data_IF_169493064736
#
_entry.id   IF_169493064736
#
_cell.length_a   1.000
_cell.length_b   1.000
_cell.length_c   1.000
_cell.angle_alpha   90.00
_cell.angle_beta   90.00
_cell.angle_gamma   90.00
#
_symmetry.space_group_name_H-M   'P 1'
#
loop_
_entity.id
_entity.type
_entity.pdbx_description
1 polymer ?
#
# COMPACT_ATOMS: atom_id res chain seq x y z
N UNK A 1 40.98 -14.27 11.29
CA UNK A 1 40.22 -15.51 10.41
C UNK A 1 39.06 -14.97 10.99
N UNK A 2 37.81 -14.41 10.09
CA UNK A 2 36.68 -14.56 10.68
C UNK A 2 35.80 -15.58 10.61
N UNK A 3 35.20 -16.57 12.04
CA UNK A 3 34.56 -17.24 12.16
C UNK A 3 33.48 -16.74 11.37
N UNK A 4 32.46 -17.75 10.64
CA UNK A 4 31.02 -17.33 10.11
C UNK A 4 30.13 -17.77 11.59
N UNK A 5 29.46 -16.75 12.06
CA UNK A 5 28.64 -16.74 12.78
C UNK A 5 27.68 -18.01 12.48
N UNK A 6 27.46 -18.92 13.33
CA UNK A 6 26.51 -20.05 13.26
C UNK A 6 25.20 -19.24 13.32
N UNK A 7 24.09 -19.86 12.58
CA UNK A 7 23.00 -19.36 12.79
C UNK A 7 21.79 -19.49 14.32
N UNK A 8 22.77 -20.65 14.86
CA UNK A 8 22.29 -21.25 15.95
C UNK A 8 23.55 -21.04 16.91
N UNK A 9 23.17 -20.80 18.60
CA UNK A 9 23.69 -20.64 19.44
C UNK A 9 23.24 -21.80 20.21
N UNK A 10 24.50 -22.07 20.91
CA UNK A 10 24.32 -23.63 21.79
C UNK A 10 24.04 -23.08 23.64
N UNK A 11 23.85 -24.03 24.07
CA UNK A 11 23.84 -23.17 25.61
C UNK A 11 24.67 -22.57 26.51
N UNK A 12 25.85 -22.68 25.76
CA UNK A 12 27.04 -22.10 26.95
C UNK A 12 27.46 -20.52 25.63
N UNK A 13 26.84 -20.96 24.29
CA UNK A 13 27.04 -19.28 23.57
C UNK A 13 26.20 -18.33 24.10
N UNK A 14 25.07 -19.32 23.86
CA UNK A 14 23.78 -18.00 24.68
C UNK A 14 24.15 -17.78 26.17
N UNK A 15 24.43 -18.65 26.93
CA UNK A 15 25.08 -17.90 28.53
C UNK A 15 25.94 -16.92 28.74
N UNK A 16 26.78 -17.43 27.64
CA UNK A 16 28.35 -16.40 27.33
C UNK A 16 27.71 -14.84 26.79
N UNK A 17 26.63 -14.73 25.63
CA UNK A 17 26.10 -13.53 24.95
C UNK A 17 25.52 -12.95 26.31
N UNK A 18 24.60 -13.45 27.39
CA UNK A 18 23.81 -12.87 28.07
C UNK A 18 24.15 -12.80 29.34
N UNK A 19 25.90 -12.80 29.25
CA UNK A 19 26.77 -13.31 30.57
C UNK A 19 25.90 -14.16 31.97
N UNK A 20 25.43 -14.48 31.79
CA UNK A 20 24.39 -15.53 33.03
C UNK A 20 25.67 -17.22 32.96
N UNK A 21 25.11 -17.97 34.06
CA UNK A 21 25.80 -19.12 34.15
C UNK A 21 24.67 -20.03 33.46
N UNK A 22 24.84 -20.77 32.59
CA UNK A 22 24.23 -22.01 31.71
C UNK A 22 23.22 -22.19 32.59
N UNK A 23 23.47 -22.88 33.72
CA UNK A 23 22.15 -23.09 34.54
C UNK A 23 21.05 -22.23 34.56
N UNK A 24 21.58 -20.96 34.51
CA UNK A 24 19.86 -20.20 34.48
C UNK A 24 19.42 -19.86 33.15
N UNK A 25 20.28 -20.57 32.23
CA UNK A 25 19.92 -20.68 30.19
C UNK A 25 18.67 -21.84 30.87
N UNK A 26 19.18 -23.23 31.56
CA UNK A 26 18.36 -24.16 31.51
C UNK A 26 16.90 -23.79 32.43
N UNK A 27 17.35 -22.92 33.14
CA UNK A 27 16.01 -22.49 34.13
C UNK A 27 14.86 -21.78 33.27
N UNK A 28 15.25 -20.70 32.50
CA UNK A 28 14.36 -20.29 31.40
C UNK A 28 14.08 -21.03 30.17
N UNK A 29 14.65 -22.07 30.29
CA UNK A 29 14.12 -22.95 28.82
C UNK A 29 13.27 -23.57 29.80
N UNK A 30 13.02 -24.33 30.98
CA UNK A 30 12.00 -24.70 31.87
C UNK A 30 11.56 -23.96 32.18
N UNK A 31 11.17 -22.66 32.12
CA UNK A 31 10.55 -21.74 32.90
C UNK A 31 9.59 -21.30 31.21
N UNK A 32 10.03 -21.62 29.92
CA UNK A 32 9.54 -21.01 28.52
C UNK A 32 9.34 -19.96 28.33
N UNK A 33 10.71 -19.09 29.15
CA UNK A 33 10.46 -17.76 28.73
C UNK A 33 11.50 -17.29 27.64
N UNK A 34 12.15 -18.13 27.38
CA UNK A 34 13.15 -18.01 26.11
C UNK A 34 13.33 -19.05 25.43
N UNK A 35 13.01 -18.44 23.68
CA UNK A 35 12.62 -18.85 22.32
C UNK A 35 13.81 -20.22 22.86
N UNK A 36 13.44 -21.59 22.27
CA UNK A 36 14.79 -22.36 21.88
C UNK A 36 13.87 -23.66 21.11
N UNK A 37 15.08 -24.49 20.09
CA UNK A 37 14.73 -25.71 19.45
C UNK A 37 15.38 -27.17 20.08
N UNK A 38 14.77 -27.94 20.49
CA UNK A 38 15.17 -28.98 20.21
C UNK A 38 15.32 -30.14 19.01
N UNK A 39 16.73 -30.20 19.36
CA UNK A 39 17.24 -31.09 18.26
C UNK A 39 18.16 -32.09 18.15
N UNK A 40 18.00 -33.24 17.99
CA UNK A 40 18.90 -34.49 18.43
C UNK A 40 18.76 -34.43 19.63
N UNK A 41 17.91 -34.19 20.86
CA UNK A 41 18.51 -34.03 22.44
C UNK A 41 19.09 -32.72 22.81
N UNK A 42 20.00 -31.97 22.11
CA UNK A 42 20.42 -30.60 22.44
C UNK A 42 19.60 -29.22 22.35
N UNK A 43 19.46 -28.63 22.90
CA UNK A 43 18.95 -27.33 23.20
C UNK A 43 20.00 -26.75 22.07
N UNK A 44 19.15 -25.96 20.86
CA UNK A 44 19.38 -24.74 20.08
C UNK A 44 18.79 -23.59 20.18
N UNK A 45 19.51 -22.28 20.33
CA UNK A 45 19.19 -21.01 20.30
C UNK A 45 19.22 -20.60 18.79
N UNK A 46 18.00 -20.20 17.77
CA UNK A 46 18.42 -19.06 16.73
C UNK A 46 18.45 -18.01 17.17
N UNK A 47 19.97 -17.15 16.53
CA UNK A 47 20.22 -15.85 16.74
C UNK A 47 19.14 -14.69 16.80
N UNK A 48 18.44 -14.68 15.36
CA UNK A 48 17.38 -13.84 15.54
C UNK A 48 16.09 -14.03 16.28
N UNK A 49 15.95 -15.44 16.74
CA UNK A 49 15.06 -15.23 17.57
C UNK A 49 15.27 -14.79 19.26
N UNK A 50 16.70 -14.93 19.86
CA UNK A 50 17.23 -14.43 20.62
C UNK A 50 17.17 -12.91 20.79
N UNK A 51 17.44 -12.30 19.77
CA UNK A 51 17.59 -10.71 19.53
C UNK A 51 16.50 -10.22 19.68
N UNK A 52 15.26 -10.81 19.04
CA UNK A 52 14.08 -10.28 19.21
C UNK A 52 13.34 -10.59 20.39
N UNK A 53 13.55 -11.50 21.46
CA UNK A 53 13.23 -12.18 22.62
C UNK A 53 14.10 -11.06 23.70
N UNK A 54 15.35 -10.37 23.63
CA UNK A 54 15.92 -9.66 24.34
C UNK A 54 15.04 -8.16 24.20
N UNK A 55 14.60 -7.88 22.96
CA UNK A 55 14.32 -6.69 22.97
C UNK A 55 12.30 -6.67 23.27
N UNK A 56 12.06 -7.71 23.31
CA UNK A 56 10.75 -7.77 24.02
C UNK A 56 10.40 -7.67 25.51
N UNK A 57 11.88 -8.03 26.24
CA UNK A 57 12.05 -8.35 27.24
C UNK A 57 12.86 -7.17 28.42
N UNK A 58 12.80 -6.21 27.83
CA UNK A 58 13.31 -5.08 27.99
C UNK A 58 12.62 -4.44 28.83
N UNK A 59 13.02 -4.07 30.29
CA UNK A 59 11.83 -3.10 31.57
C UNK A 59 12.75 -2.11 32.41
N UNK A 60 12.39 -0.41 31.64
CA UNK A 60 13.05 0.48 32.46
C UNK A 60 12.61 1.96 32.22
N UNK A 61 12.38 3.07 32.80
CA UNK A 61 11.98 3.79 32.66
C UNK A 61 12.13 4.49 31.25
N UNK A 62 11.12 4.63 30.30
CA UNK A 62 10.58 4.69 28.68
C UNK A 62 11.60 5.70 28.32
N UNK A 63 12.53 5.89 28.00
CA UNK A 63 13.82 6.92 27.00
C UNK A 63 14.26 5.79 25.59
N UNK A 64 13.94 4.64 25.39
CA UNK A 64 13.85 4.09 24.47
C UNK A 64 12.62 4.15 23.74
N UNK A 65 12.24 4.26 22.47
CA UNK A 65 10.89 4.49 22.16
C UNK A 65 10.45 2.95 22.27
N UNK A 66 9.17 2.31 22.91
CA UNK A 66 8.46 1.48 23.18
C UNK A 66 8.18 1.01 21.72
N UNK A 67 8.13 0.23 20.77
CA UNK A 67 8.04 -0.93 19.50
C UNK A 67 7.25 0.38 18.78
N UNK A 68 7.82 1.05 18.24
CA UNK A 68 7.20 2.80 17.51
C UNK A 68 6.26 2.60 17.40
N UNK A 69 4.98 2.99 18.04
CA UNK A 69 3.52 3.27 17.72
C UNK A 69 4.02 3.52 16.04
N UNK A 70 3.58 2.67 15.24
CA UNK A 70 3.34 3.60 13.56
C UNK A 70 2.35 5.05 13.66
N UNK A 71 2.80 6.06 13.10
CA UNK A 71 1.66 6.63 13.08
C UNK A 71 0.35 6.11 12.47
N UNK A 72 -0.51 6.91 13.28
CA UNK A 72 -1.92 7.04 12.67
C UNK A 72 -2.64 7.07 11.23
N UNK A 73 -1.60 6.61 10.02
CA UNK A 73 -1.63 7.49 8.72
C UNK A 73 -1.98 6.56 7.51
N UNK A 74 -3.00 6.76 7.04
CA UNK A 74 -3.55 6.31 5.29
C UNK A 74 -2.55 7.14 4.29
N UNK A 75 -1.31 5.86 3.68
CA UNK A 75 -0.44 6.70 2.45
C UNK A 75 -1.08 5.94 1.57
N UNK A 76 -0.24 6.21 0.62
CA UNK A 76 -0.23 5.52 -1.07
C UNK A 76 -1.76 6.30 -1.33
N UNK A 77 -2.16 5.64 -2.33
CA UNK A 77 -2.75 5.96 -3.82
C UNK A 77 -4.21 6.88 -3.10
N UNK A 78 -4.27 8.07 -3.86
CA UNK A 78 -6.16 8.98 -2.89
C UNK A 78 -6.67 8.32 -4.22
N UNK A 79 -7.79 7.69 -3.45
CA UNK A 79 -9.68 7.68 -4.04
C UNK A 79 -10.40 8.45 -3.12
N UNK A 80 -11.18 9.13 -4.03
CA UNK A 80 -12.47 9.72 -3.05
C UNK A 80 -13.81 8.87 -2.58
N UNK A 81 -13.80 7.46 -2.55
CA UNK A 81 -14.53 6.71 -1.46
C UNK A 81 -13.77 6.64 -0.29
N UNK A 82 -12.44 6.07 -0.19
CA UNK A 82 -11.51 6.09 0.59
C UNK A 82 -11.73 7.64 1.55
N UNK A 83 -11.33 8.61 1.07
CA UNK A 83 -11.00 10.01 1.20
C UNK A 83 -12.31 10.35 2.40
N UNK A 84 -13.74 10.24 1.86
CA UNK A 84 -14.52 10.10 2.27
C UNK A 84 -14.91 9.39 3.41
N UNK A 85 -14.90 8.11 3.30
CA UNK A 85 -14.90 7.13 4.29
C UNK A 85 -14.00 7.42 5.45
N UNK A 86 -12.80 7.67 5.43
CA UNK A 86 -12.01 8.49 6.66
C UNK A 86 -12.17 9.32 7.52
N UNK A 87 -12.63 10.50 6.27
CA UNK A 87 -13.83 11.44 6.92
C UNK A 87 -15.07 11.32 7.89
N UNK A 88 -15.68 10.26 7.22
CA UNK A 88 -16.97 10.39 7.81
C UNK A 88 -17.26 9.17 8.68
N UNK A 89 -16.30 7.89 9.22
CA UNK A 89 -15.76 7.41 10.32
C UNK A 89 -15.86 8.03 11.30
N UNK A 90 -15.19 8.93 11.29
CA UNK A 90 -14.40 9.83 13.09
C UNK A 90 -13.09 8.77 13.37
N UNK A 91 -12.86 7.78 12.60
CA UNK A 91 -11.60 6.76 12.86
C UNK A 91 -10.30 7.46 13.70
N UNK A 92 -10.41 8.88 13.41
CA UNK A 92 -9.32 9.70 14.01
C UNK A 92 -7.76 9.15 13.23
N UNK A 93 -8.07 8.71 11.71
CA UNK A 93 -6.82 8.26 11.03
C UNK A 93 -6.23 9.52 10.53
N UNK A 94 -4.90 9.99 10.24
CA UNK A 94 -4.91 10.95 9.04
C UNK A 94 -4.44 10.26 7.64
N UNK A 95 -4.51 11.01 6.87
CA UNK A 95 -4.67 10.67 5.24
C UNK A 95 -3.42 11.88 5.11
N UNK A 96 -2.09 10.90 4.13
CA UNK A 96 -1.03 11.24 3.62
C UNK A 96 -1.15 11.28 2.28
N UNK A 97 -1.47 10.66 1.16
CA UNK A 97 -1.62 10.39 -0.15
C UNK A 97 -0.78 11.11 -1.37
N UNK A 98 -0.20 9.84 -1.48
CA UNK A 98 0.62 10.19 -3.36
C UNK A 98 0.14 8.99 -4.46
N UNK A 99 1.42 8.38 -4.25
CA UNK A 99 1.27 7.17 -5.47
C UNK A 99 1.04 5.83 -4.63
N UNK A 100 1.03 4.86 -5.47
CA UNK A 100 0.88 3.48 -4.58
C UNK A 100 2.49 2.42 -4.24
N UNK A 101 3.31 3.25 -4.94
CA UNK A 101 5.19 2.82 -5.20
C UNK A 101 5.16 3.63 -3.91
N UNK A 102 5.35 5.04 -3.95
CA UNK A 102 5.44 5.79 -2.95
C UNK A 102 4.94 5.83 -1.59
N UNK A 103 3.87 4.75 -1.64
CA UNK A 103 2.89 4.74 -0.62
C UNK A 103 3.05 3.44 0.17
N UNK A 104 4.07 2.10 -0.39
CA UNK A 104 4.54 1.16 -0.17
C UNK A 104 5.81 1.46 0.64
N UNK A 105 6.51 2.05 -0.10
CA UNK A 105 7.86 2.62 0.54
C UNK A 105 8.00 3.15 1.67
N UNK A 106 6.61 4.30 2.07
CA UNK A 106 6.74 5.14 3.07
C UNK A 106 6.19 3.86 4.20
N UNK A 107 5.55 2.72 3.88
CA UNK A 107 4.64 1.32 4.46
C UNK A 107 5.64 1.13 5.10
N UNK A 108 6.51 0.48 4.36
CA UNK A 108 8.07 -0.35 4.38
C UNK A 108 9.04 0.80 5.71
N UNK A 109 8.82 1.48 5.70
CA UNK A 109 9.80 2.72 6.41
C UNK A 109 8.97 3.11 7.68
N UNK A 110 7.89 2.36 8.18
CA UNK A 110 6.74 2.58 9.31
C UNK A 110 6.42 4.18 9.76
N UNK A 111 6.11 4.76 8.59
CA UNK A 111 5.26 6.05 7.92
C UNK A 111 4.07 6.22 8.47
N UNK A 112 3.50 5.16 8.33
CA UNK A 112 2.15 4.78 8.43
C UNK A 112 1.56 3.37 8.55
N UNK A 113 0.03 3.27 9.08
CA UNK A 113 -0.29 2.33 9.61
C UNK A 113 -1.11 1.37 8.52
N UNK A 114 -1.19 2.04 7.28
CA UNK A 114 -1.78 1.39 6.05
C UNK A 114 -1.49 2.29 4.47
N UNK A 115 -1.95 1.62 4.03
CA UNK A 115 -1.61 2.06 2.66
C UNK A 115 -2.09 1.39 1.64
N UNK A 116 -2.78 2.50 0.94
CA UNK A 116 -3.70 2.04 -0.46
C UNK A 116 -3.29 2.03 -2.28
N UNK A 117 -3.70 1.15 -2.53
CA UNK A 117 -3.05 0.77 -3.37
C UNK A 117 -3.99 -0.03 -4.90
N UNK A 118 -3.18 0.36 -6.08
CA UNK A 118 -3.77 -0.06 -7.28
C UNK A 118 -2.81 -0.55 -8.65
N UNK A 119 -1.83 -1.12 -8.57
CA UNK A 119 -0.80 -1.52 -8.98
C UNK A 119 -1.24 -3.03 -9.83
N UNK A 120 -1.25 -2.95 -11.14
CA UNK A 120 -1.29 -3.95 -12.10
C UNK A 120 -0.35 -4.54 -12.03
N UNK A 121 -0.26 -5.68 -12.79
CA UNK A 121 0.58 -7.08 -12.87
C UNK A 121 0.07 -7.64 -14.07
N UNK A 122 1.16 -7.18 -15.01
CA UNK A 122 0.81 -7.72 -16.37
C UNK A 122 0.59 -9.76 -16.60
N UNK A 123 1.71 -9.86 -15.78
CA UNK A 123 2.09 -10.86 -15.77
C UNK A 123 0.76 -12.35 -15.90
N UNK A 124 0.03 -11.61 -14.68
CA UNK A 124 -0.97 -12.82 -14.23
C UNK A 124 -2.17 -11.84 -14.27
N UNK A 125 -2.53 -10.78 -14.95
CA UNK A 125 -3.53 -9.90 -14.95
C UNK A 125 -4.07 -9.60 -13.54
N UNK A 126 -3.44 -9.42 -12.43
CA UNK A 126 -4.15 -9.50 -11.32
C UNK A 126 -3.82 -7.69 -11.13
N UNK A 127 -4.10 -7.22 -9.48
CA UNK A 127 -3.32 -6.43 -8.71
C UNK A 127 -2.76 -6.66 -7.34
N UNK A 128 -1.70 -6.16 -7.52
CA UNK A 128 -1.45 -6.11 -5.95
C UNK A 128 -0.70 -7.09 -5.43
N UNK A 129 -1.44 -8.46 -5.26
CA UNK A 129 -1.02 -9.29 -4.80
C UNK A 129 0.77 -9.71 -4.87
N UNK A 130 1.18 -9.70 -6.09
CA UNK A 130 2.54 -10.07 -6.60
C UNK A 130 3.83 -9.41 -5.68
N UNK A 131 2.94 -7.72 -5.81
CA UNK A 131 4.12 -7.12 -5.50
C UNK A 131 4.25 -7.26 -3.93
N UNK A 132 3.16 -7.12 -3.08
CA UNK A 132 2.97 -7.36 -1.58
C UNK A 132 3.69 -8.83 -1.40
N UNK A 133 3.44 -9.73 -2.21
CA UNK A 133 3.95 -10.97 -1.81
C UNK A 133 5.25 -11.27 -2.25
N UNK A 134 6.13 -10.46 -2.89
CA UNK A 134 7.37 -10.45 -2.74
C UNK A 134 8.29 -9.25 -1.97
N UNK A 135 7.75 -7.58 -1.65
CA UNK A 135 8.30 -7.00 -1.04
C UNK A 135 8.32 -7.07 0.50
N UNK A 136 6.86 -8.04 1.08
CA UNK A 136 6.85 -7.85 2.30
C UNK A 136 6.89 -9.64 2.72
N UNK A 137 7.18 -10.21 1.98
CA UNK A 137 7.51 -11.85 2.55
C UNK A 137 7.94 -11.60 4.05
N UNK A 138 7.71 -12.71 4.69
CA UNK A 138 7.77 -12.46 6.13
C UNK A 138 7.44 -11.49 7.18
N UNK A 139 6.79 -10.25 6.19
CA UNK A 139 6.52 -9.35 7.55
C UNK A 139 5.39 -9.68 7.88
N UNK A 140 4.06 -8.79 9.05
CA UNK A 140 3.25 -9.25 9.63
C UNK A 140 2.43 -7.87 8.70
N UNK A 141 1.62 -8.26 7.27
CA UNK A 141 0.87 -7.50 6.49
C UNK A 141 -0.72 -7.79 6.50
N UNK A 142 -1.62 -7.52 6.63
CA UNK A 142 -2.70 -7.68 5.59
C UNK A 142 -3.31 -7.03 4.43
N UNK A 143 -3.10 -7.35 3.32
CA UNK A 143 -4.29 -6.98 2.51
C UNK A 143 -5.79 -6.95 2.21
N UNK A 144 -6.47 -6.35 2.08
CA UNK A 144 -7.60 -6.29 1.89
C UNK A 144 -8.06 -5.80 0.70
N UNK A 145 -9.28 -6.38 -0.22
CA UNK A 145 -9.69 -5.86 -1.44
C UNK A 145 -10.96 -4.67 -0.76
N UNK A 146 -10.80 -3.42 -1.17
CA UNK A 146 -11.79 -2.13 -0.73
C UNK A 146 -12.28 -2.00 -1.67
N UNK A 147 -12.29 -1.55 -2.96
CA UNK A 147 -13.30 -1.76 -4.04
C UNK A 147 -12.81 -2.26 -5.42
N UNK A 148 -13.85 -2.12 -5.99
CA UNK A 148 -13.49 -2.43 -8.08
C UNK A 148 -13.94 -0.88 -8.60
N UNK A 149 -13.28 0.16 -9.51
CA UNK A 149 -13.63 0.61 -9.82
C UNK A 149 -13.25 0.87 -11.57
N UNK A 150 -14.36 1.63 -12.27
CA UNK A 150 -13.74 1.23 -14.17
C UNK A 150 -12.78 3.14 -13.71
N UNK A 151 -11.90 2.48 -15.12
CA UNK A 151 -10.27 3.18 -15.01
C UNK A 151 -10.28 3.15 -16.83
N UNK A 152 -10.70 4.36 -17.36
CA UNK A 152 -10.60 5.11 -18.44
C UNK A 152 -9.80 6.19 -18.81
N UNK A 153 -10.22 6.65 -20.26
CA UNK A 153 -9.91 8.28 -20.49
C UNK A 153 -11.10 9.29 -20.18
N UNK A 154 -10.71 10.27 -19.43
CA UNK A 154 -11.84 11.31 -19.15
C UNK A 154 -11.08 12.47 -20.48
N UNK A 155 -12.07 13.16 -20.80
CA UNK A 155 -12.40 13.76 -22.00
C UNK A 155 -13.07 14.89 -22.16
N UNK A 156 -12.88 15.98 -22.73
CA UNK A 156 -13.99 16.87 -23.16
C UNK A 156 -15.44 16.26 -23.96
N UNK A 157 -16.64 16.25 -23.81
CA UNK A 157 -17.41 15.96 -24.22
C UNK A 157 -17.71 16.05 -25.59
N UNK A 158 -16.76 17.13 -26.46
CA UNK A 158 -16.38 17.13 -27.98
C UNK A 158 -15.49 16.31 -28.22
N UNK A 159 -14.57 16.01 -27.37
CA UNK A 159 -13.47 15.34 -28.25
C UNK A 159 -13.70 13.72 -28.40
N UNK A 160 -15.01 13.42 -27.86
CA UNK A 160 -15.66 11.75 -27.50
C UNK A 160 -15.32 11.24 -28.79
N UNK A 161 -15.87 11.95 -29.57
CA UNK A 161 -15.74 11.11 -31.24
C UNK A 161 -14.47 11.44 -31.52
N UNK A 162 -13.33 12.21 -31.09
CA UNK A 162 -11.92 11.94 -31.72
C UNK A 162 -11.08 10.67 -31.04
N UNK A 163 -11.46 10.75 -29.78
CA UNK A 163 -10.46 9.71 -29.17
C UNK A 163 -11.23 8.69 -28.34
N UNK A 164 -11.13 7.46 -29.05
CA UNK A 164 -12.04 6.27 -28.24
C UNK A 164 -11.31 5.10 -28.33
N UNK A 165 -10.07 5.63 -27.86
CA UNK A 165 -8.62 4.36 -27.33
C UNK A 165 -7.47 4.98 -27.00
N UNK A 166 -6.85 4.28 -26.16
CA UNK A 166 -5.51 4.60 -26.39
C UNK A 166 -4.67 5.16 -27.35
N UNK A 167 -4.70 4.61 -28.34
CA UNK A 167 -3.62 4.78 -29.66
C UNK A 167 -4.21 6.52 -30.26
N UNK A 168 -5.60 6.55 -30.05
CA UNK A 168 -5.77 7.92 -30.47
C UNK A 168 -5.14 9.40 -29.35
N UNK A 169 -4.09 8.74 -28.11
CA UNK A 169 -3.41 9.56 -27.84
C UNK A 169 -2.33 9.92 -28.35
N UNK A 170 -2.20 9.55 -29.43
CA UNK A 170 -0.80 10.34 -30.33
C UNK A 170 -1.03 11.54 -30.16
N UNK A 171 0.05 12.77 -30.08
CA UNK A 171 -0.13 13.90 -30.65
C UNK A 171 -1.20 14.66 -29.40
N UNK A 172 -1.69 14.37 -28.66
CA UNK A 172 -2.42 15.06 -27.52
C UNK A 172 -1.50 15.65 -26.45
N UNK A 173 -2.36 16.20 -25.87
CA UNK A 173 -2.17 17.04 -24.46
C UNK A 173 -2.69 16.12 -23.51
N UNK A 174 -1.78 15.29 -22.71
CA UNK A 174 -2.33 14.41 -21.89
C UNK A 174 -2.04 14.99 -20.18
N UNK A 175 -2.95 14.31 -19.16
CA UNK A 175 -2.16 15.08 -17.64
C UNK A 175 -1.14 13.99 -17.21
N UNK A 176 -0.41 14.67 -16.93
CA UNK A 176 0.72 13.72 -16.32
C UNK A 176 0.21 13.36 -15.04
N UNK A 177 0.76 11.92 -14.37
CA UNK A 177 0.51 11.80 -12.65
C UNK A 177 2.01 11.67 -12.45
N UNK A 178 1.97 11.91 -11.38
CA UNK A 178 3.38 11.43 -10.09
C UNK A 178 3.95 10.49 -10.78
N UNK A 179 5.07 10.46 -10.79
CA UNK A 179 5.64 9.00 -11.54
C UNK A 179 5.38 7.59 -10.84
N UNK A 180 5.39 7.50 -9.78
CA UNK A 180 4.90 6.74 -8.63
C UNK A 180 3.44 6.43 -8.71
N UNK A 181 2.83 6.76 -9.36
CA UNK A 181 1.20 6.57 -9.46
C UNK A 181 1.25 5.25 -9.79
N UNK A 182 0.40 4.28 -9.66
CA UNK A 182 -0.17 3.28 -10.24
C UNK A 182 -0.98 3.90 -11.87
N UNK A 183 -1.37 4.83 -11.63
CA UNK A 183 -2.08 5.26 -12.91
C UNK A 183 -1.39 5.98 -13.67
N UNK A 184 0.09 6.59 -13.64
CA UNK A 184 1.14 6.41 -14.33
C UNK A 184 1.91 5.41 -15.21
N UNK A 185 1.78 4.20 -13.88
CA UNK A 185 2.65 3.59 -14.58
C UNK A 185 1.45 2.31 -15.57
N UNK A 186 -0.05 2.72 -15.19
CA UNK A 186 -1.15 1.68 -16.29
C UNK A 186 -1.15 2.65 -17.31
N UNK A 187 -0.66 4.29 -17.18
CA UNK A 187 -0.67 4.63 -18.79
C UNK A 187 0.61 4.43 -19.49
N UNK A 188 1.80 4.00 -19.04
CA UNK A 188 2.62 3.58 -19.71
C UNK A 188 2.79 2.23 -20.43
N UNK A 189 1.91 1.36 -19.58
CA UNK A 189 1.77 -0.24 -19.81
C UNK A 189 0.68 0.21 -21.14
N UNK A 190 -0.39 0.73 -20.99
CA UNK A 190 -1.05 1.09 -21.84
C UNK A 190 -1.08 1.26 -23.57
N UNK A 191 0.06 2.42 -23.69
CA UNK A 191 0.91 3.05 -24.50
C UNK A 191 1.21 1.91 -25.16
N UNK A 192 2.33 1.34 -24.60
CA UNK A 192 2.96 0.38 -24.82
C UNK A 192 2.39 -0.90 -25.55
N UNK A 193 1.46 -0.89 -24.85
CA UNK A 193 0.48 -2.03 -25.46
C UNK A 193 -0.40 -1.74 -26.66
N UNK A 194 -0.22 -0.85 -27.10
CA UNK A 194 -0.68 0.35 -28.09
C UNK A 194 0.20 0.56 -29.22
N UNK A 195 1.26 0.21 -28.61
CA UNK A 195 2.26 0.52 -29.94
C UNK A 195 2.85 2.21 -29.92
N UNK A 196 2.53 3.07 -28.95
CA UNK A 196 2.46 4.37 -29.43
C UNK A 196 3.88 4.68 -28.49
N UNK A 197 4.77 5.58 -28.88
CA UNK A 197 6.03 5.69 -27.88
C UNK A 197 5.43 6.87 -27.10
N UNK A 198 5.24 7.10 -26.03
CA UNK A 198 4.99 8.30 -24.95
C UNK A 198 6.13 9.34 -25.21
N UNK A 199 6.85 9.29 -26.03
CA UNK A 199 7.07 10.94 -26.44
C UNK A 199 6.05 11.29 -27.23
N UNK A 200 5.34 10.77 -27.62
CA UNK A 200 4.45 11.48 -29.19
C UNK A 200 3.61 12.08 -28.20
N UNK A 201 3.23 11.94 -26.68
CA UNK A 201 2.20 12.40 -26.64
C UNK A 201 3.01 14.08 -25.61
N UNK A 202 1.91 15.20 -25.07
CA UNK A 202 2.38 16.26 -24.38
C UNK A 202 2.09 16.18 -23.49
N UNK A 203 2.82 16.10 -22.04
CA UNK A 203 2.43 15.94 -21.03
C UNK A 203 2.10 17.31 -19.86
N UNK A 204 1.33 17.29 -19.43
CA UNK A 204 1.02 19.01 -18.45
C UNK A 204 1.60 18.52 -17.43
N UNK A 205 1.54 19.77 -16.44
CA UNK A 205 2.58 19.49 -14.94
C UNK A 205 1.24 17.94 -14.37
N UNK A 206 2.30 17.46 -13.84
CA UNK A 206 1.69 16.34 -12.81
C UNK A 206 0.65 17.04 -11.87
N UNK A 207 -0.89 16.04 -12.12
CA UNK A 207 -1.51 16.54 -10.62
C UNK A 207 -1.34 15.61 -9.80
N UNK A 208 -1.83 15.41 -8.30
CA UNK A 208 -1.77 15.20 -7.32
C UNK A 208 -2.75 14.19 -7.27
N UNK A 209 -4.10 14.28 -7.75
CA UNK A 209 -5.39 13.82 -6.85
C UNK A 209 -5.90 13.56 -8.06
N UNK A 210 -6.63 12.29 -8.51
CA UNK A 210 -7.72 11.68 -9.34
C UNK A 210 -9.04 13.11 -9.62
N UNK A 211 -9.37 13.79 -8.73
CA UNK A 211 -10.02 15.43 -8.78
C UNK A 211 -9.28 16.49 -9.57
N UNK A 212 -8.12 16.30 -9.20
CA UNK A 212 -7.18 17.61 -9.94
C UNK A 212 -7.06 16.56 -11.17
N UNK A 213 -6.40 15.60 -12.17
CA UNK A 213 -6.64 15.29 -13.17
C UNK A 213 -7.58 15.39 -13.95
N UNK A 214 -8.83 15.45 -13.61
CA UNK A 214 -10.20 15.03 -14.39
C UNK A 214 -10.52 17.24 -14.22
N UNK A 215 -9.72 17.46 -13.29
CA UNK A 215 -9.83 19.15 -13.54
C UNK A 215 -9.32 19.73 -14.26
N UNK A 216 -8.26 19.54 -14.51
CA UNK A 216 -6.94 19.86 -15.82
C UNK A 216 -7.87 19.33 -17.47
N UNK A 217 -8.68 18.42 -17.35
CA UNK A 217 -9.60 18.11 -18.63
C UNK A 217 -10.61 19.60 -18.49
N UNK A 218 -11.41 19.56 -17.38
CA UNK A 218 -12.49 20.13 -17.41
C UNK A 218 -11.98 21.83 -17.68
N UNK A 219 -10.80 22.01 -17.49
CA UNK A 219 -9.98 23.40 -17.48
C UNK A 219 -9.77 23.18 -19.33
N UNK A 220 -9.62 22.45 -19.72
CA UNK A 220 -9.33 22.24 -21.23
C UNK A 220 -7.76 22.31 -21.37
N UNK A 221 -7.08 22.20 -20.53
CA UNK A 221 -5.53 22.49 -20.28
C UNK A 221 -4.98 21.05 -20.79
N UNK A 222 -5.81 19.70 -20.78
CA UNK A 222 -5.20 18.44 -21.23
C UNK A 222 -6.50 18.25 -22.47
N UNK A 223 -5.70 17.54 -23.26
CA UNK A 223 -6.79 16.68 -24.39
C UNK A 223 -7.55 15.57 -23.51
N UNK A 224 -6.88 15.23 -22.82
CA UNK A 224 -7.29 13.89 -21.77
C UNK A 224 -6.77 13.12 -20.79
N UNK A 225 -7.27 12.84 -19.38
CA UNK A 225 -6.38 11.76 -18.75
C UNK A 225 -7.23 10.62 -18.46
N UNK A 226 -5.55 9.98 -18.08
CA UNK A 226 -6.06 8.25 -17.42
C UNK A 226 -6.71 8.84 -16.21
N UNK A 227 -7.82 8.28 -15.69
CA UNK A 227 -8.84 8.93 -14.71
C UNK A 227 -10.48 7.74 -14.39
N UNK A 228 -10.95 7.97 -12.80
CA UNK A 228 -11.94 7.11 -12.97
C UNK A 228 -13.04 7.91 -13.89
N UNK A 229 -14.15 6.93 -13.56
CA UNK A 229 -15.56 7.05 -14.35
C UNK A 229 -16.70 7.86 -12.95
N UNK A 230 -16.51 7.98 -12.31
CA UNK A 230 -17.10 8.48 -11.03
C UNK A 230 -16.47 9.87 -10.98
N UNK A 231 -14.95 10.55 -11.77
CA UNK A 231 -15.14 11.79 -11.60
C UNK A 231 -15.39 12.26 -13.14
N UNK A 232 -14.99 11.40 -13.91
CA UNK A 232 -15.89 12.24 -15.60
C UNK A 232 -17.18 12.19 -15.33
N UNK A 233 -18.21 11.31 -14.27
CA UNK A 233 -19.40 11.69 -14.47
C UNK A 233 -20.21 12.79 -13.72
N UNK A 234 -19.09 12.99 -12.45
CA UNK A 234 -19.69 13.69 -11.52
C UNK A 234 -19.22 15.42 -12.56
N UNK A 235 -18.08 15.57 -13.29
CA UNK A 235 -18.06 16.52 -13.74
C UNK A 235 -18.77 16.82 -15.38
N UNK A 236 -19.60 15.76 -15.61
CA UNK A 236 -20.04 16.29 -17.18
C UNK A 236 -19.13 15.65 -18.21
N UNK A 237 -17.75 15.20 -17.80
CA UNK A 237 -17.11 15.30 -18.72
C UNK A 237 -17.18 13.55 -19.38
N UNK A 238 -17.04 13.58 -20.66
CA UNK A 238 -16.98 12.29 -21.53
C UNK A 238 -16.31 11.43 -20.72
N UNK A 239 -16.54 10.20 -21.05
CA UNK A 239 -15.93 8.89 -20.60
C UNK A 239 -15.32 7.65 -21.96
N UNK A 240 -14.10 6.73 -21.63
CA UNK A 240 -13.87 6.05 -22.39
C UNK A 240 -13.62 4.85 -21.94
N UNK A 241 -14.07 3.90 -21.79
CA UNK A 241 -13.85 2.73 -20.80
C UNK A 241 -12.85 2.33 -21.51
N UNK A 242 -11.65 1.55 -20.22
CA UNK A 242 -10.65 0.34 -20.39
C UNK A 242 -10.25 -0.30 -19.91
N UNK A 243 -10.25 -0.51 -19.03
CA UNK A 243 -10.55 -1.72 -17.90
C UNK A 243 -11.10 -1.46 -16.50
N UNK A 244 -11.55 -2.76 -15.82
CA UNK A 244 -11.79 -2.09 -14.27
C UNK A 244 -10.16 -2.42 -13.36
N UNK A 245 -10.57 -1.39 -12.67
CA UNK A 245 -9.12 -1.75 -11.71
C UNK A 245 -9.63 -1.84 -10.33
N UNK A 246 -8.87 -3.07 -9.72
CA UNK A 246 -9.38 -3.32 -8.34
C UNK A 246 -8.33 -2.58 -7.49
N UNK A 247 -8.57 -1.84 -6.11
CA UNK A 247 -8.26 -0.85 -5.08
C UNK A 247 -8.02 -1.61 -3.60
N UNK A 248 -6.78 -2.11 -3.34
CA UNK A 248 -6.70 -2.40 -2.29
C UNK A 248 -6.35 -1.93 -0.97
N UNK A 249 -6.41 -2.43 0.24
CA UNK A 249 -5.75 -1.41 1.24
C UNK A 249 -4.47 -2.25 1.70
N UNK A 250 -2.97 -2.11 1.61
CA UNK A 250 -1.93 -2.91 2.62
C UNK A 250 -2.50 -2.10 3.86
N UNK A 251 -2.27 -2.92 5.14
CA UNK A 251 -2.49 -2.65 6.80
C UNK A 251 -1.33 -3.43 7.56
N UNK A 252 -0.82 -2.86 7.95
CA UNK A 252 -0.08 -3.45 9.37
C UNK A 252 -0.71 -4.30 10.34
N UNK A 253 -0.55 -5.68 10.18
CA UNK A 253 -1.31 -6.71 10.86
C UNK A 253 -1.46 -6.03 12.73
N UNK A 254 -0.96 -5.81 13.42
CA UNK A 254 -0.94 -5.08 14.52
C UNK A 254 -1.79 -4.02 14.42
N UNK A 255 -1.65 -2.92 13.67
CA UNK A 255 -2.70 -2.10 13.60
C UNK A 255 -3.92 -2.24 12.78
N UNK A 256 -4.41 -3.53 12.13
CA UNK A 256 -5.40 -4.43 12.15
C UNK A 256 -6.68 -3.95 13.00
N UNK A 257 -5.71 -4.89 14.87
CA UNK A 257 -6.80 -4.63 16.00
C UNK A 257 -7.08 -3.65 16.63
N UNK A 258 -6.09 -2.89 16.27
CA UNK A 258 -6.37 -1.34 16.91
C UNK A 258 -7.93 -0.46 16.82
N UNK A 259 -8.24 0.16 17.69
CA UNK A 259 -9.47 0.90 17.75
C UNK A 259 -9.47 2.01 16.16
N UNK A 260 -8.95 2.70 16.08
CA UNK A 260 -8.86 3.50 14.77
C UNK A 260 -9.43 2.89 13.70
N UNK A 261 -8.74 1.35 13.55
CA UNK A 261 -8.49 1.20 12.53
C UNK A 261 -10.49 0.10 12.19
N UNK A 262 -10.10 -0.51 13.25
CA UNK A 262 -11.78 -1.12 13.75
C UNK A 262 -13.04 -0.41 13.36
N UNK A 263 -12.95 1.00 13.78
CA UNK A 263 -13.82 2.11 13.40
C UNK A 263 -13.97 2.10 11.83
N UNK A 264 -13.10 2.17 11.43
CA UNK A 264 -13.16 2.51 9.74
C UNK A 264 -13.44 1.29 8.90
N UNK A 265 -12.87 0.07 9.80
CA UNK A 265 -13.23 -0.68 9.06
C UNK A 265 -15.04 -0.96 9.45
N UNK A 266 -15.70 -1.09 10.34
CA UNK A 266 -16.70 -0.93 10.98
C UNK A 266 -17.88 -0.38 10.24
N UNK A 267 -17.28 1.23 9.63
CA UNK A 267 -18.01 2.26 9.26
C UNK A 267 -18.23 1.77 7.32
N UNK A 268 -17.07 0.79 6.74
CA UNK A 268 -17.05 0.38 5.67
C UNK A 268 -18.19 -0.76 5.25
N UNK A 269 -18.58 -1.46 6.67
CA UNK A 269 -19.39 -2.16 6.77
C UNK A 269 -21.09 -2.35 6.84
N UNK A 270 -20.98 -0.70 6.83
CA UNK A 270 -22.41 -0.22 7.40
C UNK A 270 -23.30 0.41 5.56
N UNK A 271 -24.87 0.44 6.16
CA UNK A 271 -25.32 0.88 4.59
C UNK A 271 -25.11 2.14 4.36
N UNK A 272 -24.73 3.08 5.00
CA UNK A 272 -24.25 4.63 4.70
C UNK A 272 -23.06 4.62 3.41
N UNK A 273 -22.06 3.49 3.90
CA UNK A 273 -21.24 3.26 3.10
C UNK A 273 -21.28 2.49 1.88
N UNK A 274 -22.10 1.58 1.75
CA UNK A 274 -22.52 1.01 0.62
C UNK A 274 -23.72 1.61 -0.16
N UNK A 275 -24.86 2.61 0.58
CA UNK A 275 -24.86 3.89 -0.50
C UNK A 275 -23.93 4.70 -1.18
N UNK A 276 -23.07 5.63 -0.40
CA UNK A 276 -21.84 6.16 -0.87
C UNK A 276 -21.23 5.10 -1.86
N UNK A 277 -20.87 4.00 -2.07
CA UNK A 277 -20.05 2.97 -3.24
C UNK A 277 -21.39 3.63 -4.42
N UNK A 278 -22.51 2.89 -4.15
CA UNK A 278 -23.59 2.91 -5.18
C UNK A 278 -23.47 4.00 -5.97
N UNK A 279 -23.20 5.13 -5.09
CA UNK A 279 -23.30 6.42 -5.59
C UNK A 279 -22.41 7.05 -6.55
N UNK A 280 -21.14 6.43 -6.18
CA UNK A 280 -19.78 6.56 -7.42
C UNK A 280 -20.15 5.48 -8.93
N UNK A 281 -20.53 5.91 -9.85
CA UNK A 281 -20.17 5.24 -10.95
C UNK A 281 -19.11 4.79 -11.55
N UNK A 282 -19.15 3.55 -12.09
CA UNK A 282 -17.95 3.00 -12.95
C UNK A 282 -17.18 1.89 -11.43
#
# INVERSE_FOLDING_TARGET
MSTALSDYLTTRELAELLRIKERKVYDLVASGTVPCTRATGKLLFARAAIEAWLESSQTGPSGAPSAQQLPEVFLGSHDPLLEWALKESDCAIASNFGGSLDGLERFADAKGIASALHLFEPGDDQWNVGTISSQFTGQAVVLIEFCWRERGLILQPDQSHSITCVADLADRRVVARQPETGSQHLLKQLLDQAGIDIKRLQFTMAAHSETEAASVVLEGLADAALGLRALAERYRLAFVPLMRERFDLLIDRRAWFEPPLQTFLHFCASPAFADKAASLPG
#
